data_IF_270171439764
#
_entry.id   IF_270171439764
#
_cell.length_a   1.000
_cell.length_b   1.000
_cell.length_c   1.000
_cell.angle_alpha   90.00
_cell.angle_beta   90.00
_cell.angle_gamma   90.00
#
_symmetry.space_group_name_H-M   'P 1'
#
loop_
_entity.id
_entity.type
_entity.pdbx_description
1 polymer ?
#
# COMPACT_ATOMS: atom_id res chain seq x y z
N UNK A 1 27.64 -31.05 3.91
CA UNK A 1 25.90 -30.79 4.04
C UNK A 1 25.49 -29.96 4.68
N UNK A 2 25.59 -28.14 4.73
CA UNK A 2 24.65 -27.66 5.45
C UNK A 2 24.68 -26.37 4.99
N UNK A 3 25.26 -26.33 3.43
CA UNK A 3 25.37 -25.26 2.92
C UNK A 3 24.18 -24.84 2.08
N UNK A 4 23.04 -25.86 1.87
CA UNK A 4 21.80 -26.06 1.12
C UNK A 4 20.80 -25.26 2.28
N UNK A 5 20.74 -26.00 3.63
CA UNK A 5 20.37 -25.37 4.19
C UNK A 5 20.08 -24.30 4.79
N UNK A 6 21.52 -23.96 4.75
CA UNK A 6 21.86 -22.21 5.24
C UNK A 6 21.69 -21.19 3.97
N UNK A 7 21.20 -21.29 3.18
CA UNK A 7 21.51 -20.71 1.96
C UNK A 7 19.80 -20.37 1.71
N UNK A 8 18.91 -21.40 1.71
CA UNK A 8 17.43 -21.33 2.03
C UNK A 8 17.06 -20.63 2.85
N UNK A 9 17.50 -20.73 4.58
CA UNK A 9 17.29 -19.78 5.58
C UNK A 9 17.62 -18.27 5.31
N UNK A 10 19.17 -17.84 4.51
CA UNK A 10 19.22 -16.68 4.18
C UNK A 10 18.07 -15.88 2.70
N UNK A 11 17.87 -16.90 2.24
CA UNK A 11 16.87 -16.42 1.41
C UNK A 11 15.66 -16.32 1.65
N UNK A 12 15.08 -16.95 2.81
CA UNK A 12 13.92 -16.33 3.63
C UNK A 12 14.04 -15.27 4.32
N UNK A 13 14.99 -14.49 4.93
CA UNK A 13 15.40 -13.77 5.57
C UNK A 13 15.29 -12.80 4.85
N UNK A 14 16.17 -12.69 3.63
CA UNK A 14 15.98 -11.69 2.80
C UNK A 14 14.60 -11.36 1.81
N UNK A 15 14.40 -12.21 1.66
CA UNK A 15 12.67 -12.20 1.16
C UNK A 15 11.58 -11.50 2.30
N UNK A 16 11.71 -11.46 3.94
CA UNK A 16 11.03 -11.05 4.67
C UNK A 16 11.27 -9.51 4.78
N UNK A 17 12.15 -9.37 4.92
CA UNK A 17 12.93 -7.83 4.91
C UNK A 17 12.56 -7.47 3.32
N UNK A 18 13.24 -7.90 2.64
CA UNK A 18 12.36 -6.81 1.59
C UNK A 18 10.89 -6.84 1.01
N UNK A 19 9.87 -7.89 1.27
CA UNK A 19 8.65 -7.49 1.51
C UNK A 19 8.45 -6.24 2.82
N UNK A 20 8.46 -6.57 3.55
CA UNK A 20 8.27 -5.91 4.79
C UNK A 20 8.83 -3.93 4.61
N UNK A 21 10.21 -3.90 3.61
CA UNK A 21 11.03 -2.64 3.52
C UNK A 21 9.67 -2.22 1.90
N UNK A 22 9.64 -2.82 1.27
CA UNK A 22 9.03 -2.81 -0.09
C UNK A 22 7.14 -1.70 0.35
N UNK A 23 6.90 -2.93 1.46
CA UNK A 23 5.28 -2.46 2.13
C UNK A 23 5.58 -0.97 2.64
N UNK A 24 6.53 -0.97 3.63
CA UNK A 24 6.78 0.19 4.16
C UNK A 24 6.23 0.99 2.98
N UNK A 25 7.79 1.77 2.52
CA UNK A 25 7.97 2.08 1.23
C UNK A 25 6.68 2.59 0.52
N UNK A 26 5.90 1.84 -0.05
CA UNK A 26 4.42 1.89 -1.10
C UNK A 26 3.77 2.52 -0.08
N UNK A 27 3.32 2.62 1.38
CA UNK A 27 2.94 3.05 2.35
C UNK A 27 2.85 4.42 2.50
N UNK A 28 4.03 4.66 2.67
CA UNK A 28 4.46 6.32 2.93
C UNK A 28 4.10 6.59 1.77
N UNK A 29 4.51 6.41 0.32
CA UNK A 29 4.22 6.98 -0.83
C UNK A 29 2.72 7.61 -1.00
N UNK A 30 2.30 6.48 -0.77
CA UNK A 30 0.57 6.39 -0.96
C UNK A 30 -0.23 7.42 -0.04
N UNK A 31 0.35 7.30 1.55
CA UNK A 31 -0.32 8.53 1.95
C UNK A 31 0.12 9.80 2.12
N UNK A 32 1.51 9.79 1.47
CA UNK A 32 1.68 11.16 0.89
C UNK A 32 0.81 11.89 -0.75
N UNK A 33 0.64 10.63 -1.58
CA UNK A 33 0.05 10.67 -2.66
C UNK A 33 -1.91 11.08 -1.76
N UNK A 34 -2.31 10.55 -1.27
CA UNK A 34 -3.26 11.01 -0.78
C UNK A 34 -3.67 12.15 -0.34
N UNK A 35 -2.63 12.92 1.10
CA UNK A 35 -2.63 14.04 1.42
C UNK A 35 -2.65 15.05 0.32
N UNK A 36 -1.65 14.64 -0.57
CA UNK A 36 -1.16 15.78 -1.39
C UNK A 36 -2.88 16.10 -2.25
N UNK A 37 -3.24 15.07 -3.01
CA UNK A 37 -4.50 15.28 -3.50
C UNK A 37 -5.66 15.45 -2.88
N UNK A 38 -5.84 15.14 -1.39
CA UNK A 38 -6.96 15.91 -0.77
C UNK A 38 -6.49 17.13 -0.33
N UNK A 39 -5.44 17.94 -0.48
CA UNK A 39 -4.95 19.88 -0.20
C UNK A 39 -5.40 20.14 -1.86
N UNK A 40 -4.89 19.41 -3.09
CA UNK A 40 -5.08 19.68 -4.04
C UNK A 40 -6.50 20.04 -4.89
N UNK A 41 -7.42 18.96 -4.50
CA UNK A 41 -8.09 18.63 -5.05
C UNK A 41 -8.28 17.69 -6.26
N UNK A 42 -6.77 17.69 -6.91
CA UNK A 42 -6.29 16.82 -8.11
C UNK A 42 -6.38 15.03 -8.07
N UNK A 43 -7.94 15.15 -7.90
CA UNK A 43 -8.34 13.15 -7.87
C UNK A 43 -8.05 12.90 -9.10
N UNK A 44 -7.22 11.48 -9.11
CA UNK A 44 -7.32 10.59 -10.27
C UNK A 44 -8.23 9.26 -10.01
N UNK A 45 -8.91 8.99 -11.42
CA UNK A 45 -9.81 8.03 -11.61
C UNK A 45 -9.82 6.59 -11.00
N UNK A 46 -9.03 6.57 -10.55
CA UNK A 46 -8.79 5.54 -9.54
C UNK A 46 -8.67 5.56 -7.92
N UNK A 47 -8.65 7.07 -7.85
CA UNK A 47 -9.06 7.31 -6.56
C UNK A 47 -10.69 7.35 -5.72
N UNK A 48 -10.91 6.96 -4.80
CA UNK A 48 -11.96 6.60 -4.16
C UNK A 48 -12.04 8.09 -3.30
N UNK A 49 -13.17 8.45 -3.26
CA UNK A 49 -13.71 9.81 -2.74
C UNK A 49 -15.02 9.21 -1.35
N UNK A 50 -14.60 9.24 -0.18
CA UNK A 50 -15.87 8.75 0.63
C UNK A 50 -16.42 9.85 1.54
N UNK A 51 -17.77 10.25 1.38
CA UNK A 51 -18.13 10.89 2.10
C UNK A 51 -18.52 10.68 3.74
N UNK A 52 -18.12 11.61 4.79
CA UNK A 52 -18.33 11.40 5.76
C UNK A 52 -19.66 12.23 6.31
N UNK A 53 -20.78 11.36 6.69
CA UNK A 53 -21.90 11.77 7.18
C UNK A 53 -21.63 12.71 8.22
N UNK A 54 -22.20 14.23 8.35
CA UNK A 54 -21.84 15.08 9.53
C UNK A 54 -23.43 15.53 9.78
N UNK A 55 -23.63 15.62 11.01
CA UNK A 55 -24.91 16.07 11.24
C UNK A 55 -25.29 17.73 10.46
N UNK A 56 -23.97 18.34 10.11
CA UNK A 56 -24.12 19.65 9.30
C UNK A 56 -23.69 19.49 7.58
N UNK A 57 -25.09 19.66 7.06
CA UNK A 57 -24.80 19.48 5.77
C UNK A 57 -23.85 20.33 4.89
N UNK A 58 -23.45 21.66 5.62
CA UNK A 58 -22.52 22.66 4.65
C UNK A 58 -21.20 22.72 5.32
N UNK A 59 -20.34 21.46 5.41
CA UNK A 59 -19.68 21.30 6.16
C UNK A 59 -18.92 20.22 6.12
N UNK A 60 -19.28 19.03 5.16
CA UNK A 60 -19.13 17.71 5.44
C UNK A 60 -17.47 17.72 4.95
N UNK A 61 -16.79 17.01 5.73
CA UNK A 61 -15.45 16.07 5.19
C UNK A 61 -15.56 14.51 4.47
N UNK A 62 -14.23 15.25 3.45
CA UNK A 62 -14.35 13.82 2.13
C UNK A 62 -13.13 13.06 2.71
N UNK A 63 -13.17 11.94 2.51
CA UNK A 63 -12.22 10.83 2.71
C UNK A 63 -11.53 10.71 1.24
N UNK A 64 -9.90 11.05 0.81
CA UNK A 64 -9.56 10.86 -0.42
C UNK A 64 -8.96 9.40 0.57
N UNK A 65 -9.14 8.27 -0.35
CA UNK A 65 -8.90 6.89 -0.09
C UNK A 65 -7.59 6.94 -1.41
N UNK A 66 -6.64 6.61 -1.78
CA UNK A 66 -5.38 5.95 -2.49
C UNK A 66 -5.16 4.85 -2.14
N UNK A 67 -5.04 4.03 -3.52
CA UNK A 67 -4.93 2.68 -3.42
C UNK A 67 -3.84 2.55 -3.94
N UNK A 68 -2.65 1.68 -3.82
CA UNK A 68 -1.61 0.80 -4.46
C UNK A 68 -1.15 -0.52 -4.39
N UNK A 69 -1.48 -1.40 -5.65
CA UNK A 69 -1.15 -2.75 -5.77
C UNK A 69 0.31 -3.02 -6.29
N UNK A 70 1.09 -3.42 -6.26
CA UNK A 70 2.77 -3.59 -6.25
C UNK A 70 2.82 -5.64 -6.13
N UNK A 71 3.55 -5.61 -7.13
CA UNK A 71 3.97 -7.08 -6.78
C UNK A 71 5.23 -7.06 -6.54
N UNK A 72 5.19 -8.13 -4.57
CA UNK A 72 6.61 -7.84 -4.56
C UNK A 72 7.46 -9.22 -5.18
N UNK A 73 8.92 -9.12 -5.57
CA UNK A 73 9.52 -9.92 -6.16
C UNK A 73 9.79 -11.04 -5.17
N UNK A 74 10.11 -12.51 -5.43
CA UNK A 74 10.66 -13.53 -5.25
C UNK A 74 11.71 -14.11 -5.49
N UNK A 75 12.39 -14.11 -4.13
CA UNK A 75 13.52 -14.57 -3.74
C UNK A 75 13.79 -16.00 -3.84
N UNK A 76 13.28 -16.51 -2.74
CA UNK A 76 13.07 -18.22 -2.70
C UNK A 76 12.16 -18.78 -3.79
N UNK A 77 13.59 -19.44 -4.27
CA UNK A 77 13.31 -20.35 -5.42
C UNK A 77 11.99 -21.60 -4.39
N UNK A 78 10.40 -21.61 -5.58
CA UNK A 78 9.63 -22.70 -4.96
C UNK A 78 8.42 -21.80 -4.26
N UNK A 79 8.92 -20.82 -3.31
CA UNK A 79 8.10 -20.31 -2.12
C UNK A 79 7.10 -19.80 -2.97
N UNK A 80 6.92 -19.47 -4.22
CA UNK A 80 5.53 -18.79 -5.26
C UNK A 80 4.51 -19.74 -5.32
N UNK A 81 4.75 -21.36 -5.32
CA UNK A 81 3.87 -22.76 -5.45
C UNK A 81 3.38 -22.53 -4.27
N UNK A 82 3.82 -22.50 -2.89
CA UNK A 82 3.68 -22.31 -1.83
C UNK A 82 2.07 -21.28 -1.43
N UNK A 83 2.73 -20.08 -1.73
CA UNK A 83 1.67 -19.35 -1.66
C UNK A 83 0.99 -18.49 -2.75
N UNK A 84 0.23 -19.35 -3.46
CA UNK A 84 -0.46 -19.27 -4.85
C UNK A 84 0.07 -18.36 -5.92
N UNK A 85 1.16 -17.97 -6.20
CA UNK A 85 2.08 -18.03 -7.30
C UNK A 85 2.20 -16.67 -7.51
N UNK A 86 1.61 -15.64 -7.15
CA UNK A 86 2.49 -14.04 -6.77
C UNK A 86 2.48 -13.25 -5.42
N UNK A 87 2.93 -12.65 -5.08
CA UNK A 87 3.34 -12.04 -3.36
C UNK A 87 3.07 -10.85 -4.03
N UNK A 88 1.74 -10.51 -3.64
CA UNK A 88 0.75 -9.19 -3.71
C UNK A 88 1.09 -8.26 -2.80
N UNK A 89 1.64 -6.42 -2.91
CA UNK A 89 1.65 -5.97 -1.64
C UNK A 89 0.12 -4.81 -1.92
N UNK A 90 -0.28 -5.35 -1.51
CA UNK A 90 -1.70 -3.64 -1.43
C UNK A 90 -1.69 -2.65 -0.03
N UNK A 91 -1.87 -1.79 -0.36
CA UNK A 91 -1.63 -0.58 0.25
C UNK A 91 -2.86 0.27 0.47
N UNK A 92 -2.65 1.16 1.03
CA UNK A 92 -3.78 2.19 1.20
C UNK A 92 -3.56 3.36 1.76
N UNK A 93 -3.54 4.00 1.53
CA UNK A 93 -3.42 5.84 2.09
C UNK A 93 -5.06 6.36 2.06
N UNK A 94 -5.48 7.26 3.21
CA UNK A 94 -6.34 8.07 3.25
C UNK A 94 -5.44 9.45 3.95
N UNK A 95 -6.73 10.29 3.43
CA UNK A 95 -6.52 11.84 3.87
C UNK A 95 -7.67 12.43 3.93
N UNK A 96 -7.92 13.15 4.77
CA UNK A 96 -9.43 14.34 4.98
C UNK A 96 -8.94 15.37 4.38
N UNK A 97 -10.65 15.62 3.40
CA UNK A 97 -10.64 16.69 2.29
C UNK A 97 -11.65 17.51 2.98
N UNK A 98 -11.36 18.71 2.64
CA UNK A 98 -12.29 20.24 3.30
C UNK A 98 -13.04 20.29 2.09
N UNK A 99 -14.28 20.63 2.29
CA UNK A 99 -14.93 21.20 1.07
C UNK A 99 -14.58 22.83 1.17
N UNK A 100 -14.39 22.93 -0.26
CA UNK A 100 -13.88 23.94 -0.52
C UNK A 100 -14.39 25.26 0.60
N UNK A 101 -13.98 26.65 0.79
CA UNK A 101 -14.78 27.60 1.35
C UNK A 101 -15.90 28.03 0.31
#
# INVERSE_FOLDING_TARGET
MVLIPLLFLFLCGAQLTSAVFIRNFELAKVQNEASTRAISHDLRSQDSVVAVETQNRFDSPKLVVVRKDREIPIMVPGLSRILGGRLLSSVTGVAVMESSP
#
